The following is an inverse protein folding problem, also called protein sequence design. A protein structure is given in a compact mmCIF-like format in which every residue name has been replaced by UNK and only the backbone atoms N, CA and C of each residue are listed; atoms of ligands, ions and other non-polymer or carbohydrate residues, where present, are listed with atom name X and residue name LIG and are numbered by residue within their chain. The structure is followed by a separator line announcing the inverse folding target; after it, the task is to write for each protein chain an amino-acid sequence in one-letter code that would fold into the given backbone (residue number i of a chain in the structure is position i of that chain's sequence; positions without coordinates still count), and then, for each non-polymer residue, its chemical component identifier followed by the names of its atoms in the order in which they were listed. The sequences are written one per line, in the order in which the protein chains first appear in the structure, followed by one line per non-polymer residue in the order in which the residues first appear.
data_IF_707655311870
#
_entry.id   IF_707655311870
#
_cell.length_a   1.000
_cell.length_b   1.000
_cell.length_c   1.000
_cell.angle_alpha   90.00
_cell.angle_beta   90.00
_cell.angle_gamma   90.00
#
_symmetry.space_group_name_H-M   'P 1'
#
loop_
_entity.id
_entity.type
_entity.pdbx_description
1 polymer ?
#
# COMPACT_ATOMS: atom_id res chain seq x y z
N UNK A 1 -11.00 -7.13 -20.07
CA UNK A 1 -9.80 -7.25 -19.19
C UNK A 1 -9.10 -8.15 -18.45
N UNK A 2 -8.55 -8.96 -18.30
CA UNK A 2 -8.10 -10.03 -17.50
C UNK A 2 -6.75 -9.98 -17.05
N UNK A 3 -6.35 -9.69 -16.11
CA UNK A 3 -4.86 -9.46 -15.58
C UNK A 3 -4.99 -10.50 -14.24
N UNK A 4 -3.28 -10.76 -13.77
CA UNK A 4 -2.64 -11.43 -12.80
C UNK A 4 -2.20 -9.92 -12.21
N UNK A 5 -2.51 -10.07 -10.40
CA UNK A 5 -1.42 -9.11 -9.65
C UNK A 5 -1.01 -9.80 -9.07
N UNK A 6 0.15 -9.65 -8.75
CA UNK A 6 0.53 -10.73 -7.67
C UNK A 6 1.44 -9.28 -6.63
N UNK A 7 0.85 -9.55 -5.37
CA UNK A 7 1.47 -8.54 -4.45
C UNK A 7 2.46 -8.72 -3.05
N UNK A 8 3.07 -8.18 -2.92
CA UNK A 8 4.20 -8.66 -1.97
C UNK A 8 4.49 -7.35 -0.41
N UNK A 9 5.02 -7.32 0.74
CA UNK A 9 5.38 -6.67 1.80
C UNK A 9 6.93 -6.28 1.00
N UNK A 10 6.66 -4.93 0.94
CA UNK A 10 8.22 -3.74 0.91
C UNK A 10 9.11 -3.32 2.13
N UNK A 11 9.08 -3.61 3.24
CA UNK A 11 9.18 -2.92 4.47
C UNK A 11 8.03 -2.95 5.37
N UNK A 12 7.40 -1.71 4.90
CA UNK A 12 6.00 -1.20 5.70
C UNK A 12 5.03 -0.96 4.62
N UNK A 13 5.14 -1.23 3.12
CA UNK A 13 4.67 -1.19 1.81
C UNK A 13 3.98 -2.86 1.38
N UNK A 14 2.65 -2.26 1.15
CA UNK A 14 2.85 -3.43 0.35
C UNK A 14 2.76 -3.36 -1.05
N UNK A 15 3.62 -3.61 -2.22
CA UNK A 15 3.71 -3.15 -3.62
C UNK A 15 3.20 -4.45 -4.24
N UNK A 16 3.08 -4.39 -5.37
CA UNK A 16 2.85 -5.54 -6.62
C UNK A 16 3.40 -5.01 -8.13
N UNK A 17 3.45 -6.10 -9.05
CA UNK A 17 3.32 -5.70 -10.14
C UNK A 17 1.72 -6.38 -10.99
N UNK A 18 1.34 -6.32 -12.38
CA UNK A 18 0.59 -7.08 -12.55
C UNK A 18 0.93 -7.47 -14.18
N UNK A 19 0.31 -8.55 -14.80
CA UNK A 19 0.45 -8.93 -16.30
C UNK A 19 -0.69 -9.20 -16.42
N UNK A 20 -0.87 -8.93 -18.00
CA UNK A 20 -2.43 -8.69 -18.66
C UNK A 20 -2.16 -9.81 -19.66
N UNK A 21 -2.83 -11.07 -19.17
CA UNK A 21 -3.25 -12.13 -19.54
C UNK A 21 -4.35 -11.25 -21.22
N UNK A 22 -5.39 -10.63 -21.18
CA UNK A 22 -6.22 -10.38 -22.13
C UNK A 22 -6.99 -9.28 -22.17
N UNK A 23 -6.77 -8.48 -23.54
CA UNK A 23 -7.04 -6.94 -23.58
C UNK A 23 -7.97 -6.74 -24.60
N UNK A 24 -9.65 -7.37 -24.77
CA UNK A 24 -10.39 -7.14 -26.03
C UNK A 24 -10.49 -6.09 -26.37
N UNK A 25 -10.09 -5.48 -27.32
CA UNK A 25 -10.92 -3.85 -27.49
C UNK A 25 -12.11 -4.72 -28.70
N UNK A 26 -12.93 -3.55 -28.40
CA UNK A 26 -14.24 -3.69 -29.13
C UNK A 26 -14.82 -2.32 -29.84
N UNK A 27 -14.87 -2.19 -31.12
CA UNK A 27 -15.27 -1.15 -31.68
C UNK A 27 -16.55 -1.19 -32.10
N UNK A 28 -16.87 0.00 -31.05
CA UNK A 28 -18.55 0.30 -30.73
C UNK A 28 -18.88 1.27 -31.75
N UNK A 29 -18.59 2.57 -32.27
CA UNK A 29 -18.27 3.93 -33.45
C UNK A 29 -17.42 4.04 -34.16
N UNK A 30 -17.50 4.90 -35.13
CA UNK A 30 -16.12 5.26 -35.82
C UNK A 30 -17.51 5.90 -36.88
N UNK A 31 -16.79 7.35 -36.45
CA UNK A 31 -16.98 8.55 -37.31
C UNK A 31 -16.44 8.45 -39.01
N UNK A 32 -15.13 7.42 -39.38
CA UNK A 32 -14.45 7.28 -39.89
C UNK A 32 -14.77 6.12 -41.20
N UNK A 33 -14.93 6.36 -42.24
CA UNK A 33 -15.24 5.67 -43.35
C UNK A 33 -14.15 4.24 -43.58
N UNK A 34 -15.04 2.95 -43.21
CA UNK A 34 -13.86 1.53 -43.61
C UNK A 34 -13.06 1.49 -42.60
N UNK A 35 -13.42 1.89 -41.29
CA UNK A 35 -12.54 1.04 -39.89
C UNK A 35 -12.90 -0.11 -39.63
N UNK A 36 -12.55 -1.01 -40.03
CA UNK A 36 -12.91 -1.98 -38.95
C UNK A 36 -12.39 -2.58 -37.89
N UNK A 37 -12.78 -3.34 -36.96
CA UNK A 37 -12.33 -4.10 -35.89
C UNK A 37 -10.77 -4.78 -35.74
N UNK A 38 -10.28 -5.35 -37.00
CA UNK A 38 -9.07 -5.85 -37.20
C UNK A 38 -7.95 -4.82 -37.32
N UNK A 39 -8.71 -3.48 -37.71
CA UNK A 39 -7.45 -2.71 -38.15
C UNK A 39 -6.63 -1.95 -36.48
N UNK A 40 -7.12 -2.19 -35.42
CA UNK A 40 -6.54 -1.95 -34.42
C UNK A 40 -6.28 -3.10 -33.73
N UNK A 41 -5.87 -4.33 -33.87
CA UNK A 41 -5.59 -5.73 -33.55
C UNK A 41 -3.55 -5.56 -32.46
N UNK A 42 -2.91 -4.60 -33.24
CA UNK A 42 -1.69 -4.39 -32.86
C UNK A 42 -1.93 -2.83 -31.93
N UNK A 43 -3.00 -2.34 -31.43
CA UNK A 43 -3.25 -1.42 -30.71
C UNK A 43 -3.64 -2.08 -29.19
N UNK A 44 -4.74 -3.53 -29.80
CA UNK A 44 -4.50 -4.37 -28.61
C UNK A 44 -2.90 -4.80 -27.93
N UNK A 45 -2.09 -5.34 -28.42
CA UNK A 45 -0.44 -5.41 -28.20
C UNK A 45 0.39 -4.37 -27.39
N UNK A 46 -0.27 -3.11 -28.08
CA UNK A 46 0.41 -1.94 -27.39
C UNK A 46 -0.38 -1.59 -26.29
N UNK A 47 -1.51 -1.50 -26.18
CA UNK A 47 -2.86 -1.13 -24.93
C UNK A 47 -2.12 -1.97 -23.68
N UNK A 48 -2.11 -3.22 -23.66
CA UNK A 48 -1.74 -4.36 -23.02
C UNK A 48 -0.37 -3.87 -22.39
N UNK A 49 0.80 -4.11 -23.19
CA UNK A 49 2.23 -3.39 -22.75
C UNK A 49 2.27 -2.10 -21.73
N UNK A 50 1.40 -0.83 -22.39
CA UNK A 50 1.47 0.41 -21.66
C UNK A 50 0.10 0.07 -20.70
N UNK A 51 -0.54 -0.53 -20.32
CA UNK A 51 -1.34 -0.80 -19.30
C UNK A 51 -0.52 -1.45 -17.70
N UNK A 52 0.08 -2.61 -18.30
CA UNK A 52 1.05 -3.67 -17.97
C UNK A 52 1.90 -2.71 -17.06
N UNK A 53 2.72 -2.13 -17.99
CA UNK A 53 3.54 -0.89 -17.31
C UNK A 53 2.92 0.53 -16.22
N UNK A 54 1.90 0.94 -16.49
CA UNK A 54 1.00 1.98 -15.82
C UNK A 54 0.39 1.26 -14.88
N UNK A 55 0.00 0.16 -14.88
CA UNK A 55 -0.62 -0.23 -13.38
C UNK A 55 0.57 -0.88 -12.22
N UNK A 56 1.82 -1.52 -13.13
CA UNK A 56 2.89 -1.74 -12.39
C UNK A 56 3.62 -0.50 -12.05
N UNK A 57 3.88 0.09 -11.91
CA UNK A 57 4.09 1.45 -11.32
C UNK A 57 3.49 2.15 -10.57
N UNK A 58 2.33 2.27 -10.63
CA UNK A 58 1.36 2.16 -9.51
C UNK A 58 1.05 1.47 -8.16
N UNK A 59 1.62 0.02 -9.25
CA UNK A 59 1.65 -0.92 -7.76
C UNK A 59 2.62 -0.59 -6.89
N UNK A 60 3.92 -0.49 -7.58
CA UNK A 60 5.60 -0.26 -7.13
C UNK A 60 5.39 0.99 -5.81
N UNK A 61 4.65 2.48 -6.24
CA UNK A 61 4.05 3.28 -5.38
C UNK A 61 3.72 2.86 -4.01
N UNK A 62 2.98 1.70 -4.10
CA UNK A 62 2.39 0.51 -3.21
C UNK A 62 1.72 1.45 -2.25
N UNK A 63 0.98 0.67 -1.20
CA UNK A 63 -0.07 0.93 -0.29
C UNK A 63 1.16 1.10 1.06
N UNK A 64 1.38 1.92 2.15
CA UNK A 64 1.80 1.95 3.21
C UNK A 64 1.22 1.84 4.25
N UNK A 65 1.18 0.84 5.11
CA UNK A 65 0.81 -0.18 5.94
C UNK A 65 0.93 1.15 7.33
N UNK A 66 -0.40 1.46 7.59
CA UNK A 66 -0.54 2.12 8.65
C UNK A 66 0.42 0.96 9.75
N UNK A 67 1.02 2.53 10.48
CA UNK A 67 1.74 1.98 12.24
C UNK A 67 1.47 3.14 12.88
N UNK A 68 2.15 2.71 14.26
CA UNK A 68 2.00 4.12 15.36
C UNK A 68 3.08 4.34 15.66
N UNK A 69 3.29 5.62 15.79
CA UNK A 69 4.59 5.84 16.49
C UNK A 69 5.09 5.27 17.71
N UNK A 70 6.37 4.98 18.38
CA UNK A 70 7.46 3.83 18.99
C UNK A 70 6.57 2.55 18.69
N UNK A 71 5.85 2.06 17.72
CA UNK A 71 5.99 0.29 17.87
C UNK A 71 6.45 0.34 16.37
N UNK A 72 7.14 -0.95 16.28
CA UNK A 72 7.50 -1.51 15.03
C UNK A 72 7.44 -2.87 15.04
N UNK A 73 6.63 -3.09 13.50
CA UNK A 73 5.77 -4.17 12.92
C UNK A 73 7.19 -5.40 12.61
N UNK A 74 6.97 -6.73 13.08
CA UNK A 74 7.98 -7.99 13.07
C UNK A 74 7.24 -8.41 12.28
N UNK A 75 8.32 -9.33 11.38
CA UNK A 75 7.53 -10.69 10.57
C UNK A 75 6.08 -10.58 10.03
N UNK A 76 6.00 -9.45 9.25
CA UNK A 76 4.67 -9.19 8.75
C UNK A 76 4.09 -10.86 7.15
N UNK A 77 3.26 -11.10 7.64
CA UNK A 77 2.37 -11.73 6.80
C UNK A 77 1.46 -11.19 5.67
N UNK A 78 1.52 -11.47 4.41
CA UNK A 78 0.53 -11.00 3.37
C UNK A 78 -0.45 -11.91 2.84
N UNK A 79 -1.60 -12.04 3.18
CA UNK A 79 -2.14 -12.81 2.25
C UNK A 79 -3.91 -12.09 1.32
N UNK A 80 -4.28 -12.84 0.20
CA UNK A 80 -5.10 -12.59 -0.46
C UNK A 80 -6.80 -12.86 -0.11
N UNK A 81 -7.75 -12.48 0.29
CA UNK A 81 -8.94 -12.95 0.21
C UNK A 81 -9.92 -11.89 -1.11
N UNK A 82 -11.29 -13.09 -1.18
CA UNK A 82 -12.03 -12.47 -2.02
C UNK A 82 -12.24 -10.67 -2.01
N UNK A 83 -12.18 -10.04 -0.90
CA UNK A 83 -12.82 -8.95 -1.05
C UNK A 83 -11.50 -7.87 -0.26
N UNK A 84 -10.73 -8.32 0.32
CA UNK A 84 -9.50 -7.60 0.89
C UNK A 84 -8.63 -8.53 0.89
N UNK A 85 -7.44 -7.46 1.41
CA UNK A 85 -5.78 -7.80 2.02
C UNK A 85 -5.65 -7.91 3.27
N UNK A 86 -5.46 -9.19 3.64
CA UNK A 86 -4.97 -9.72 5.19
C UNK A 86 -3.26 -9.09 5.59
N UNK A 87 -3.05 -8.19 6.24
CA UNK A 87 -1.83 -7.89 6.42
C UNK A 87 -1.53 -8.73 8.05
N UNK A 88 -0.72 -9.74 8.87
CA UNK A 88 -0.56 -10.42 10.00
C UNK A 88 1.02 -9.84 10.69
N UNK A 89 0.77 -9.42 11.45
CA UNK A 89 2.32 -9.28 11.61
C UNK A 89 2.73 -9.02 13.82
N UNK A 90 3.55 -9.46 14.40
CA UNK A 90 3.79 -9.44 15.57
C UNK A 90 4.22 -7.64 15.21
N UNK A 91 3.93 -7.33 16.45
CA UNK A 91 4.80 -6.00 16.65
C UNK A 91 5.64 -5.54 17.84
N UNK A 92 6.52 -4.63 18.31
CA UNK A 92 7.36 -4.53 19.38
C UNK A 92 7.34 -3.07 19.48
N UNK A 93 7.32 -2.47 21.06
CA UNK A 93 7.99 -1.39 21.10
C UNK A 93 9.05 -1.01 20.61
N UNK A 94 9.56 0.41 20.16
CA UNK A 94 10.93 0.82 20.39
C UNK A 94 11.16 0.98 21.58
N UNK A 95 12.37 0.71 21.92
CA UNK A 95 13.45 0.96 23.11
C UNK A 95 13.18 2.13 23.66
N UNK A 96 14.12 3.15 22.71
CA UNK A 96 14.03 4.49 22.93
C UNK A 96 12.62 5.28 23.07
N UNK A 97 11.45 5.21 22.06
CA UNK A 97 10.38 5.23 22.70
C UNK A 97 10.04 5.22 23.79
N UNK A 98 10.03 4.21 24.61
CA UNK A 98 9.96 3.46 25.66
C UNK A 98 10.36 4.30 27.05
N UNK A 99 11.82 4.35 26.52
CA UNK A 99 12.67 4.97 27.55
C UNK A 99 12.04 6.51 27.90
N UNK A 100 11.87 7.12 26.39
CA UNK A 100 11.50 8.62 26.70
C UNK A 100 9.97 9.07 27.54
N UNK A 101 9.64 7.76 27.11
CA UNK A 101 8.14 7.86 27.48
C UNK A 101 7.71 8.03 29.01
N UNK A 102 8.58 6.84 29.68
CA UNK A 102 8.76 6.63 31.21
C UNK A 102 9.59 7.85 31.50
N UNK A 103 10.11 8.50 30.92
CA UNK A 103 11.37 9.75 31.63
C UNK A 103 10.19 11.35 31.54
N UNK A 104 9.35 11.44 30.39
CA UNK A 104 8.26 12.27 30.18
C UNK A 104 7.21 12.28 31.52
N UNK A 105 6.95 10.78 31.19
CA UNK A 105 5.56 10.59 32.48
C UNK A 105 6.31 11.12 33.87
N UNK A 106 7.39 10.41 34.56
CA UNK A 106 7.96 10.38 35.65
C UNK A 106 8.00 12.40 35.82
N UNK A 107 8.82 12.87 34.50
CA UNK A 107 8.85 14.53 34.70
C UNK A 107 8.14 15.07 35.08
N UNK A 108 6.49 14.60 34.21
CA UNK A 108 5.35 15.17 34.61
C UNK A 108 4.89 15.11 36.03
N UNK A 109 5.17 13.73 36.81
CA UNK A 109 4.45 13.38 37.73
C UNK A 109 5.06 14.21 38.52
N UNK A 110 6.33 14.55 38.87
CA UNK A 110 7.23 15.51 39.58
C UNK A 110 6.74 16.88 39.53
N UNK A 111 6.13 17.28 37.96
CA UNK A 111 6.22 18.94 37.91
C UNK A 111 4.52 18.59 38.72
N UNK A 112 3.70 17.96 38.75
CA UNK A 112 2.51 17.81 39.08
C UNK A 112 2.42 18.20 40.67
N UNK A 113 3.65 16.99 41.63
CA UNK A 113 4.11 17.02 42.80
C UNK A 113 4.47 18.55 43.56
N UNK A 114 5.19 18.75 42.76
CA UNK A 114 5.95 20.07 43.24
C UNK A 114 5.00 21.17 42.81
N UNK A 115 3.70 21.43 42.52
CA UNK A 115 3.08 22.28 41.91
C UNK A 115 1.59 22.43 43.69
N UNK A 116 1.75 21.18 43.80
CA UNK A 116 1.07 20.71 45.04
C UNK A 116 1.90 21.05 46.38
N UNK A 117 3.11 20.86 46.43
CA UNK A 117 3.80 21.89 47.46
C UNK A 117 4.16 23.27 47.32
N UNK A 118 3.76 23.78 46.61
CA UNK A 118 3.84 25.42 46.78
C UNK A 118 2.39 25.83 46.95
N UNK A 119 1.06 25.17 46.78
CA UNK A 119 0.19 25.33 47.32
C UNK A 119 -0.70 25.18 48.65
N UNK A 120 0.10 25.00 49.97
CA UNK A 120 -0.02 24.07 50.87
C UNK A 120 0.67 25.15 51.60
#
# INVERSE_FOLDING_TARGET
MTSNINLWLNQTAIIGNVSIENLDFKLLESRVHDVDQATFGNLGLFGAEFLEQLLTDILQMGIIMPTMKGVVLKNPKLSLHDRYLKVQTYFRLDEEFAKNYDTEQNMANIHTMIAFYHTA
#
